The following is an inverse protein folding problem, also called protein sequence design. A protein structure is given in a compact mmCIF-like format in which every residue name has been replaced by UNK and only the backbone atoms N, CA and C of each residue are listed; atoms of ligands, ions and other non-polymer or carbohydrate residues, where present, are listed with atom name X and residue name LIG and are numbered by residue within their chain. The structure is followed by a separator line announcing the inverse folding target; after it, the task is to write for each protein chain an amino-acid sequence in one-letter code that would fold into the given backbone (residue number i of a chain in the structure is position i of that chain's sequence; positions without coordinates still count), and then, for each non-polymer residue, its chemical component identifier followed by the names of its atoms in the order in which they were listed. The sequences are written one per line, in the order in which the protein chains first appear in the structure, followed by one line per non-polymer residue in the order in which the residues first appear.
data_IF_078401835584
#
_entry.id   IF_078401835584
#
_cell.length_a   1.000
_cell.length_b   1.000
_cell.length_c   1.000
_cell.angle_alpha   90.00
_cell.angle_beta   90.00
_cell.angle_gamma   90.00
#
_symmetry.space_group_name_H-M   'P 1'
#
loop_
_entity.id
_entity.type
_entity.pdbx_description
1 polymer ?
#
# COMPACT_ATOMS: atom_id res chain seq x y z
N UNK A 1 13.69 0.78 13.83
CA UNK A 1 12.89 1.88 12.66
C UNK A 1 14.41 2.10 12.24
N UNK A 2 15.08 3.32 13.11
CA UNK A 2 16.43 3.63 12.43
C UNK A 2 17.19 3.26 11.46
N UNK A 3 17.59 1.69 12.38
CA UNK A 3 18.31 0.95 11.22
C UNK A 3 18.01 0.36 10.01
N UNK A 4 16.45 0.01 9.85
CA UNK A 4 15.88 -0.06 9.03
C UNK A 4 15.83 1.17 7.73
N UNK A 5 16.34 2.32 8.41
CA UNK A 5 15.67 3.16 7.09
C UNK A 5 17.57 3.64 6.84
N UNK A 6 18.55 3.04 7.76
CA UNK A 6 20.20 3.05 7.38
C UNK A 6 20.32 2.01 6.60
N UNK A 7 19.98 0.88 6.55
CA UNK A 7 19.87 0.11 5.55
C UNK A 7 19.28 0.28 4.20
N UNK A 8 17.73 0.59 4.63
CA UNK A 8 17.19 1.25 3.04
C UNK A 8 18.08 2.54 2.10
N UNK A 9 18.07 3.53 3.09
CA UNK A 9 19.69 4.05 2.70
C UNK A 9 20.63 3.57 1.80
N UNK A 10 21.26 2.74 2.32
CA UNK A 10 22.79 1.96 2.02
C UNK A 10 22.19 1.08 0.70
N UNK A 11 21.27 0.55 0.78
CA UNK A 11 20.68 -0.16 -0.54
C UNK A 11 20.74 0.62 -1.71
N UNK A 12 19.92 2.05 -1.08
CA UNK A 12 19.77 2.91 -2.53
C UNK A 12 21.39 3.42 -2.76
N UNK A 13 22.72 3.83 -2.20
CA UNK A 13 23.86 3.93 -2.28
C UNK A 13 24.18 2.53 -2.87
N UNK A 14 24.36 1.29 -2.68
CA UNK A 14 24.95 0.37 -3.27
C UNK A 14 23.71 -1.07 -3.29
N UNK A 15 23.33 -1.34 -4.22
CA UNK A 15 22.49 -2.39 -4.63
C UNK A 15 22.97 -3.83 -4.58
N UNK A 16 22.46 -4.71 -3.89
CA UNK A 16 22.73 -6.19 -3.80
C UNK A 16 23.60 -6.04 -1.98
N UNK A 17 23.79 -5.13 -1.61
CA UNK A 17 24.80 -5.11 -0.46
C UNK A 17 23.66 -5.66 1.23
N UNK A 18 22.67 -6.59 0.91
CA UNK A 18 21.60 -6.69 1.82
C UNK A 18 20.64 -8.39 1.53
N UNK A 19 21.47 -8.86 0.43
CA UNK A 19 21.70 -10.23 0.01
C UNK A 19 21.12 -11.36 1.59
N UNK A 20 22.04 -11.20 2.20
CA UNK A 20 22.20 -11.74 3.85
C UNK A 20 21.06 -11.02 4.71
N UNK A 21 20.61 -10.22 4.48
CA UNK A 21 19.61 -9.66 5.36
C UNK A 21 17.95 -9.80 4.89
N UNK A 22 17.52 -10.30 4.10
CA UNK A 22 16.34 -10.74 3.46
C UNK A 22 15.56 -11.17 4.34
N UNK A 23 15.98 -12.02 5.11
CA UNK A 23 15.50 -12.75 6.13
C UNK A 23 14.90 -12.57 7.19
N UNK A 24 16.05 -11.17 8.09
CA UNK A 24 15.91 -9.97 8.95
C UNK A 24 14.62 -9.21 8.60
N UNK A 25 14.63 -8.55 7.21
CA UNK A 25 13.49 -7.88 7.17
C UNK A 25 12.29 -8.21 6.90
N UNK A 26 12.22 -9.39 6.25
CA UNK A 26 10.41 -10.24 6.28
C UNK A 26 10.39 -10.30 7.62
N UNK A 27 11.61 -11.05 8.46
CA UNK A 27 10.71 -10.88 10.22
C UNK A 27 10.02 -9.35 10.53
N UNK A 28 11.00 -8.70 10.01
CA UNK A 28 10.49 -6.99 10.39
C UNK A 28 9.53 -6.93 9.96
N UNK A 29 8.89 -7.39 9.01
CA UNK A 29 7.42 -6.98 9.21
C UNK A 29 6.64 -7.51 9.75
N UNK A 30 6.44 -8.42 10.42
CA UNK A 30 5.65 -9.43 11.08
C UNK A 30 5.92 -8.61 12.82
N UNK A 31 6.87 -7.50 12.92
CA UNK A 31 7.36 -6.72 13.99
C UNK A 31 6.21 -6.47 14.62
N UNK A 32 5.72 -6.51 16.23
CA UNK A 32 4.93 -6.08 17.23
C UNK A 32 4.73 -4.39 17.12
N UNK A 33 6.14 -3.73 17.11
CA UNK A 33 5.62 -2.14 16.71
C UNK A 33 5.81 -1.88 15.31
N UNK A 34 4.47 -1.52 15.02
CA UNK A 34 4.11 -1.06 13.79
C UNK A 34 5.09 0.33 13.52
N UNK A 35 5.64 0.93 14.08
CA UNK A 35 6.81 1.68 13.84
C UNK A 35 7.71 1.30 13.16
N UNK A 36 8.13 -0.22 13.38
CA UNK A 36 9.43 -1.32 13.12
C UNK A 36 8.31 -1.53 11.64
N UNK A 37 7.58 -2.24 12.12
CA UNK A 37 7.05 -2.85 10.32
C UNK A 37 6.55 -1.62 9.33
N UNK A 38 6.44 -0.46 9.87
CA UNK A 38 6.01 0.42 8.58
C UNK A 38 7.55 0.84 8.26
N UNK A 39 8.51 0.81 8.64
CA UNK A 39 10.00 1.42 8.30
C UNK A 39 10.33 0.18 7.74
N UNK A 40 9.96 -1.20 8.06
CA UNK A 40 10.69 -2.30 6.68
C UNK A 40 9.72 -2.28 6.04
N UNK A 41 8.86 -1.73 5.33
CA UNK A 41 7.50 -1.57 4.51
C UNK A 41 8.97 -1.09 2.89
N UNK A 42 9.70 0.10 3.73
CA UNK A 42 9.99 1.04 2.65
C UNK A 42 10.96 0.27 1.91
N UNK A 43 12.22 -0.29 2.85
CA UNK A 43 13.05 -1.50 2.04
C UNK A 43 12.76 -3.00 1.36
N UNK A 44 11.67 -3.06 2.08
CA UNK A 44 10.47 -4.53 1.20
C UNK A 44 10.66 -3.72 -0.10
N UNK A 45 9.80 -2.26 0.17
CA UNK A 45 9.07 -1.95 -1.37
C UNK A 45 10.88 -2.32 -2.35
N UNK A 46 11.74 -1.46 -2.12
CA UNK A 46 12.88 -1.30 -3.19
C UNK A 46 13.04 -2.84 -3.07
N UNK A 47 13.27 -3.74 -2.55
CA UNK A 47 13.83 -4.56 -3.19
C UNK A 47 12.62 -5.87 -3.97
N UNK A 48 11.43 -5.44 -3.42
CA UNK A 48 10.24 -6.06 -4.64
C UNK A 48 10.42 -5.26 -5.70
N UNK A 49 10.43 -3.83 -5.81
CA UNK A 49 10.68 -3.41 -7.23
C UNK A 49 11.57 -4.17 -8.27
N UNK A 50 12.83 -4.09 -7.51
CA UNK A 50 13.80 -5.16 -8.64
C UNK A 50 13.28 -6.44 -8.88
N UNK A 51 12.72 -7.13 -8.04
CA UNK A 51 12.66 -8.57 -7.86
C UNK A 51 11.57 -9.07 -7.40
N UNK A 52 10.22 -8.87 -8.19
CA UNK A 52 8.61 -9.03 -7.26
C UNK A 52 8.74 -10.13 -7.32
N UNK A 53 9.21 -11.22 -7.88
CA UNK A 53 8.98 -12.76 -7.74
C UNK A 53 9.26 -13.90 -6.38
N UNK A 54 10.38 -12.91 -6.53
CA UNK A 54 10.84 -13.51 -4.74
C UNK A 54 10.35 -13.12 -3.57
N UNK A 55 8.64 -12.29 -3.65
CA UNK A 55 8.51 -11.46 -2.38
C UNK A 55 6.64 -11.64 -2.12
N UNK A 56 6.44 -13.03 -3.95
CA UNK A 56 5.15 -12.90 -3.66
C UNK A 56 4.19 -13.91 -2.24
N UNK A 57 4.93 -14.44 -2.47
CA UNK A 57 4.30 -15.19 -1.09
C UNK A 57 4.08 -14.27 0.30
N UNK A 58 4.87 -13.07 0.20
CA UNK A 58 4.08 -12.09 0.98
C UNK A 58 3.31 -11.38 1.44
N UNK A 59 2.26 -11.60 -0.04
CA UNK A 59 0.90 -10.95 -0.58
C UNK A 59 0.24 -11.09 0.86
N UNK A 60 -0.05 -12.39 1.27
CA UNK A 60 -1.18 -12.72 2.27
C UNK A 60 -0.84 -11.61 3.49
N UNK A 61 0.48 -11.44 4.10
CA UNK A 61 0.90 -10.40 5.12
C UNK A 61 0.55 -9.10 5.07
N UNK A 62 0.96 -8.68 3.97
CA UNK A 62 0.67 -6.91 2.89
C UNK A 62 -0.75 -6.81 3.34
N UNK A 63 -1.67 -8.39 2.83
CA UNK A 63 -3.04 -7.57 2.83
C UNK A 63 -3.83 -7.88 4.15
N UNK A 64 -2.89 -8.76 4.81
CA UNK A 64 -3.44 -8.99 6.39
C UNK A 64 -3.08 -7.67 7.32
N UNK A 65 -1.71 -7.15 7.24
CA UNK A 65 -1.40 -5.79 7.77
C UNK A 65 -2.31 -4.72 7.44
N UNK A 66 -2.86 -4.42 6.28
CA UNK A 66 -3.78 -3.44 5.09
C UNK A 66 -5.11 -3.68 6.00
N UNK A 67 -5.84 -4.61 6.33
CA UNK A 67 -7.06 -5.01 6.89
C UNK A 67 -6.82 -4.88 8.33
N UNK A 68 -5.63 -5.29 8.72
CA UNK A 68 -5.27 -4.55 10.23
C UNK A 68 -5.88 -2.97 10.48
N UNK A 69 -5.00 -2.31 9.61
CA UNK A 69 -4.88 -1.11 9.83
C UNK A 69 -6.40 -0.39 9.25
N UNK A 70 -7.30 -1.03 8.18
CA UNK A 70 -8.83 -0.81 7.75
C UNK A 70 -9.84 -0.99 9.23
N UNK A 71 -9.14 -2.10 9.99
CA UNK A 71 -10.52 -2.21 11.33
C UNK A 71 -9.71 -1.62 11.90
N UNK A 72 -8.99 -0.67 12.30
CA UNK A 72 -8.24 0.16 13.59
C UNK A 72 -7.39 -0.31 14.44
N UNK A 73 -6.89 -1.79 14.08
CA UNK A 73 -6.59 -2.58 15.06
C UNK A 73 -4.57 -1.67 15.62
N UNK A 74 -4.66 -1.04 14.64
CA UNK A 74 -3.11 -0.22 15.08
C UNK A 74 -3.50 0.54 16.76
N UNK A 75 -2.31 0.98 17.18
CA UNK A 75 -2.42 2.03 17.82
C UNK A 75 -3.28 3.36 17.50
N UNK A 76 -4.04 4.28 17.84
CA UNK A 76 -4.63 5.30 17.84
C UNK A 76 -3.21 6.59 17.44
N UNK A 77 -2.39 6.33 18.04
CA UNK A 77 -1.27 7.21 17.64
C UNK A 77 -0.32 7.05 16.49
N UNK A 78 -1.08 6.71 15.73
CA UNK A 78 -0.83 6.37 13.93
C UNK A 78 -2.08 6.43 13.16
N UNK A 79 -2.97 7.45 13.94
CA UNK A 79 -4.29 7.81 12.87
C UNK A 79 -3.62 9.61 12.86
N UNK A 80 -4.23 9.97 11.66
CA UNK A 80 -4.34 11.10 11.26
C UNK A 80 -5.27 11.80 10.47
N UNK A 81 -5.85 12.73 11.11
CA UNK A 81 -7.41 13.14 11.06
C UNK A 81 -8.03 12.15 10.86
N UNK A 82 -7.93 10.91 11.85
CA UNK A 82 -9.25 10.24 12.09
C UNK A 82 -8.87 8.88 11.06
N UNK A 83 -8.28 9.35 10.03
CA UNK A 83 -7.55 8.05 9.19
C UNK A 83 -6.61 7.12 9.53
N UNK A 84 -6.98 5.79 10.20
CA UNK A 84 -5.38 5.33 10.40
C UNK A 84 -4.49 4.65 9.54
N UNK A 85 -3.52 5.19 9.92
CA UNK A 85 -1.98 5.22 9.77
C UNK A 85 -1.82 5.27 8.20
N UNK A 86 -2.35 6.24 7.46
CA UNK A 86 -2.47 6.25 5.95
C UNK A 86 -1.58 6.28 5.34
N UNK A 87 -0.05 6.79 5.75
CA UNK A 87 1.17 7.01 5.04
C UNK A 87 1.64 5.10 4.87
N UNK A 88 1.02 4.33 5.93
CA UNK A 88 1.59 2.85 5.67
C UNK A 88 0.35 2.34 4.98
N UNK A 89 -1.06 2.96 4.69
CA UNK A 89 -1.82 1.98 4.00
C UNK A 89 -1.28 2.37 2.54
N UNK A 90 -0.93 3.97 2.44
CA UNK A 90 -0.34 4.30 0.71
C UNK A 90 0.99 3.42 0.22
N UNK A 91 1.71 3.04 1.31
CA UNK A 91 2.99 2.22 0.95
C UNK A 91 2.63 0.93 0.79
N UNK A 92 1.76 0.19 1.33
CA UNK A 92 1.14 -1.06 1.46
C UNK A 92 0.47 -1.48 -0.01
N UNK A 93 0.14 -0.55 -0.83
CA UNK A 93 -1.02 -0.17 -1.81
C UNK A 93 -0.10 0.01 -2.82
N UNK A 94 1.02 0.41 -3.07
CA UNK A 94 2.36 0.10 -4.05
C UNK A 94 2.85 -0.81 -3.89
N UNK A 95 3.53 -1.54 -2.59
CA UNK A 95 3.65 -2.91 -2.72
C UNK A 95 2.82 -3.83 -3.24
N UNK A 96 1.77 -3.79 -3.02
CA UNK A 96 0.68 -4.60 -3.48
C UNK A 96 0.46 -4.36 -5.30
N UNK A 97 0.33 -3.41 -5.24
CA UNK A 97 0.35 -3.13 -6.60
C UNK A 97 1.38 -3.88 -8.15
N UNK A 98 2.93 -3.56 -7.35
CA UNK A 98 3.94 -3.94 -7.80
C UNK A 98 4.00 -5.84 -7.73
N UNK A 99 2.96 -6.43 -6.84
CA UNK A 99 3.28 -7.96 -6.43
C UNK A 99 2.09 -8.22 -7.22
N UNK A 100 1.14 -7.78 -7.55
CA UNK A 100 -0.22 -8.31 -7.99
C UNK A 100 0.00 -8.48 -9.83
N UNK A 101 0.74 -7.53 -10.05
CA UNK A 101 1.38 -6.78 -11.62
C UNK A 101 1.48 -8.08 -12.26
N UNK A 102 0.53 -8.34 -13.42
CA UNK A 102 1.01 -9.80 -14.02
C UNK A 102 1.36 -11.24 -13.21
N UNK A 103 0.38 -11.26 -12.30
CA UNK A 103 -0.14 -12.23 -11.48
C UNK A 103 -1.47 -12.53 -10.89
N UNK A 104 -2.59 -13.21 -11.65
CA UNK A 104 -3.96 -13.56 -11.43
C UNK A 104 -4.37 -13.75 -9.75
N UNK A 105 -3.14 -14.65 -9.26
CA UNK A 105 -3.76 -15.52 -8.24
C UNK A 105 -3.15 -14.47 -6.65
N UNK A 106 -2.34 -13.47 -6.95
CA UNK A 106 -1.91 -12.65 -5.97
C UNK A 106 -3.05 -11.21 -6.05
N UNK A 107 -3.20 -10.82 -7.24
CA UNK A 107 -4.19 -10.48 -7.27
C UNK A 107 -5.70 -10.65 -7.03
N UNK A 108 -6.06 -11.53 -7.10
CA UNK A 108 -7.33 -12.41 -6.35
C UNK A 108 -7.41 -12.18 -4.89
N UNK A 109 -6.34 -12.80 -4.44
CA UNK A 109 -5.96 -12.07 -2.66
C UNK A 109 -6.44 -11.02 -2.23
N UNK A 110 -5.61 -9.76 -3.30
CA UNK A 110 -5.91 -8.42 -3.22
C UNK A 110 -7.05 -7.88 -3.12
N UNK A 111 -8.47 -8.48 -4.13
CA UNK A 111 -9.39 -7.45 -4.38
C UNK A 111 -10.40 -6.89 -3.13
N UNK A 112 -10.28 -7.97 -1.92
CA UNK A 112 -11.39 -7.98 -0.44
C UNK A 112 -10.97 -7.32 -0.34
N UNK A 113 -9.74 -6.70 0.51
CA UNK A 113 -9.40 -5.63 1.23
C UNK A 113 -9.20 -4.48 0.51
N UNK A 114 -8.89 -4.15 -1.06
CA UNK A 114 -9.02 -3.19 -1.64
C UNK A 114 -10.24 -2.53 -1.75
N UNK A 115 -11.19 -3.55 -1.72
CA UNK A 115 -12.76 -2.61 -1.64
C UNK A 115 -12.75 -2.29 -0.01
N UNK A 116 -12.47 -2.74 1.02
CA UNK A 116 -12.89 -2.40 2.11
C UNK A 116 -12.06 -0.50 2.07
N UNK A 117 -10.70 -0.96 1.78
CA UNK A 117 -9.80 0.64 1.82
C UNK A 117 -10.92 1.48 1.01
N UNK A 118 -11.00 1.29 -0.49
CA UNK A 118 -12.06 2.26 -0.95
C UNK A 118 -13.18 3.11 -0.54
N UNK A 119 -13.93 2.04 0.27
CA UNK A 119 -14.91 2.38 1.20
C UNK A 119 -14.70 2.99 2.36
N UNK A 120 -13.52 2.85 2.80
CA UNK A 120 -13.64 3.61 4.63
C UNK A 120 -12.46 4.66 4.12
N UNK A 121 -11.84 4.60 3.18
CA UNK A 121 -10.86 5.88 3.22
C UNK A 121 -12.01 7.06 2.15
N UNK A 122 -12.65 6.92 1.94
CA UNK A 122 -13.49 8.11 1.57
C UNK A 122 -14.34 8.77 2.57
N UNK A 123 -13.50 9.65 3.36
CA UNK A 123 -14.21 10.36 4.42
C UNK A 123 -14.16 11.84 4.05
N UNK A 124 -14.03 12.38 2.74
CA UNK A 124 -14.47 13.79 2.66
C UNK A 124 -12.83 14.61 2.82
N UNK A 125 -11.64 14.07 3.57
CA UNK A 125 -10.72 14.92 3.57
C UNK A 125 -9.60 14.41 2.58
N UNK A 126 -8.44 15.24 2.64
CA UNK A 126 -7.21 15.42 1.75
C UNK A 126 -6.50 14.07 2.15
N UNK A 127 -6.43 13.47 3.07
CA UNK A 127 -5.44 12.00 3.27
C UNK A 127 -6.53 11.22 3.02
N UNK A 128 -7.62 11.27 3.24
CA UNK A 128 -8.79 10.09 2.46
C UNK A 128 -8.64 10.01 1.10
N UNK A 129 -8.93 11.04 0.43
CA UNK A 129 -8.37 10.92 -0.64
C UNK A 129 -7.38 10.91 -1.66
N UNK A 130 -5.82 10.92 -0.92
CA UNK A 130 -4.83 10.72 -1.13
C UNK A 130 -4.85 8.58 -1.51
N UNK A 131 -5.26 8.44 0.16
CA UNK A 131 -5.16 6.58 0.22
C UNK A 131 -6.48 6.46 -0.93
N UNK A 132 -7.42 6.67 -1.23
CA UNK A 132 -8.10 6.86 -2.46
C UNK A 132 -8.09 6.37 -3.76
N UNK A 133 -6.73 7.20 -3.97
CA UNK A 133 -6.28 7.73 -5.30
C UNK A 133 -5.30 6.58 -5.85
N UNK A 134 -4.74 6.20 -4.42
CA UNK A 134 -3.55 5.62 -4.30
C UNK A 134 -4.34 3.92 -4.73
N UNK A 135 -5.61 3.49 -3.57
CA UNK A 135 -6.24 2.18 -4.22
C UNK A 135 -6.73 1.98 -5.21
N UNK A 136 -6.89 2.82 -6.05
CA UNK A 136 -7.68 3.14 -7.23
C UNK A 136 -6.27 2.86 -8.62
N UNK A 137 -5.01 3.56 -8.27
CA UNK A 137 -3.91 3.16 -9.32
C UNK A 137 -3.37 1.68 -8.78
N UNK A 138 -3.66 0.93 -7.50
CA UNK A 138 -3.44 0.09 -7.29
C UNK A 138 -4.65 -1.38 -8.06
N UNK A 139 -5.68 -0.83 -8.35
CA UNK A 139 -6.54 -1.82 -8.60
C UNK A 139 -6.35 -2.00 -10.17
N UNK A 140 -5.89 -0.57 -11.03
CA UNK A 140 -5.75 -0.37 -12.62
C UNK A 140 -4.42 -1.28 -12.87
N UNK A 141 -3.21 -1.47 -12.18
CA UNK A 141 -2.21 -2.57 -12.33
C UNK A 141 -2.64 -4.01 -11.84
N UNK A 142 -3.93 -4.67 -11.49
CA UNK A 142 -4.13 -5.80 -11.00
C UNK A 142 -4.62 -6.83 -11.84
N UNK A 143 -5.13 -7.81 -12.19
CA UNK A 143 -5.60 -8.68 -13.20
C UNK A 143 -6.83 -7.85 -12.81
N UNK A 144 -7.77 -7.69 -13.60
CA UNK A 144 -9.24 -6.82 -14.45
C UNK A 144 -10.09 -7.86 -12.91
N UNK A 145 -10.76 -7.05 -12.25
CA UNK A 145 -11.88 -7.28 -11.87
C UNK A 145 -12.60 -6.60 -11.42
N UNK A 146 -14.21 -7.26 -12.22
CA UNK A 146 -15.14 -5.58 -13.36
C UNK A 146 -15.78 -5.05 -12.02
N UNK A 147 -15.97 -5.49 -11.08
CA UNK A 147 -16.63 -5.01 -9.86
C UNK A 147 -15.65 -3.71 -9.27
N UNK A 148 -14.32 -4.38 -9.23
CA UNK A 148 -13.16 -3.30 -8.08
C UNK A 148 -12.96 -2.23 -8.99
N UNK A 149 -12.85 -2.36 -10.54
CA UNK A 149 -13.17 -1.13 -11.91
C UNK A 149 -14.25 -0.53 -11.67
N UNK A 150 -15.23 -1.10 -11.53
CA UNK A 150 -16.55 -0.21 -11.59
C UNK A 150 -16.43 0.77 -10.39
N UNK A 151 -16.38 0.33 -8.90
CA UNK A 151 -15.92 1.21 -7.63
C UNK A 151 -14.64 2.27 -7.98
N UNK A 152 -13.74 1.71 -8.33
CA UNK A 152 -12.21 2.83 -8.91
C UNK A 152 -13.13 3.58 -9.52
N UNK A 153 -13.26 3.73 -11.10
CA UNK A 153 -14.05 4.44 -11.91
C UNK A 153 -15.19 5.58 -11.09
N UNK A 154 -16.01 4.84 -10.14
CA UNK A 154 -17.08 5.73 -9.47
C UNK A 154 -16.60 6.87 -8.59
N UNK A 155 -15.18 6.47 -8.30
CA UNK A 155 -14.25 7.30 -7.54
C UNK A 155 -13.77 8.37 -8.32
N UNK A 156 -12.99 7.64 -9.86
CA UNK A 156 -12.15 8.88 -10.35
C UNK A 156 -13.48 9.75 -11.08
N UNK A 157 -14.66 9.36 -11.13
CA UNK A 157 -15.77 10.17 -11.96
C UNK A 157 -16.04 11.48 -10.97
N UNK A 158 -16.07 10.78 -9.47
CA UNK A 158 -16.53 12.27 -8.24
C UNK A 158 -15.11 12.95 -7.99
N UNK A 159 -13.79 12.63 -8.15
CA UNK A 159 -12.92 13.47 -8.63
C UNK A 159 -12.92 14.38 -9.92
N UNK A 160 -12.98 14.08 -10.87
CA UNK A 160 -13.27 14.61 -12.33
C UNK A 160 -14.62 15.98 -11.96
N UNK A 161 -15.40 15.54 -11.22
CA UNK A 161 -16.31 15.93 -11.10
C UNK A 161 -16.91 17.04 -10.21
N UNK A 162 -15.33 17.34 -9.54
CA UNK A 162 -15.34 18.12 -7.64
C UNK A 162 -14.95 19.49 -7.99
N UNK A 163 -15.30 20.58 -7.58
CA UNK A 163 -15.23 22.01 -8.07
C UNK A 163 -13.84 21.85 -7.15
N UNK A 164 -13.07 21.09 -6.37
CA UNK A 164 -11.53 21.05 -6.19
C UNK A 164 -10.66 21.02 -6.86
N UNK A 165 -9.64 21.84 -7.31
CA UNK A 165 -8.84 21.83 -8.49
C UNK A 165 -7.97 20.58 -8.44
N UNK A 166 -7.60 20.38 -7.11
CA UNK A 166 -6.78 19.04 -6.76
C UNK A 166 -7.36 17.77 -6.80
N UNK A 167 -8.39 17.85 -6.38
CA UNK A 167 -9.23 16.81 -7.08
C UNK A 167 -9.23 16.04 -8.88
N UNK A 168 -9.89 17.51 -9.48
CA UNK A 168 -10.00 17.46 -10.57
C UNK A 168 -9.28 16.96 -11.32
N UNK A 169 -7.20 17.25 -10.65
CA UNK A 169 -6.24 16.71 -10.91
C UNK A 169 -5.94 15.88 -11.17
N UNK A 170 -6.55 15.17 -10.10
CA UNK A 170 -6.33 14.19 -9.56
C UNK A 170 -6.81 12.67 -10.36
N UNK A 171 -8.39 13.17 -10.69
CA UNK A 171 -9.05 12.13 -11.79
C UNK A 171 -8.83 12.21 -12.97
N UNK A 172 -7.78 13.06 -13.70
CA UNK A 172 -7.28 13.29 -14.94
C UNK A 172 -6.48 12.19 -14.90
N UNK A 173 -5.62 12.45 -14.04
CA UNK A 173 -3.73 11.30 -13.84
C UNK A 173 -4.20 9.77 -13.72
#
# INVERSE_FOLDING_TARGET
KKAVMALHRLHLVQPGCLSSLIDKLRRALCDKDPAVMGASLHILHALIDETPAAFKDLVPSFVSILKQITEHRLPSSFDYHRMPAPWIQVKLLRILASLGAADQRASEHQYEVLYDVLKRADTGINIGYAVVYECVRTVTSLYPNVQLLETAANHISRFVSSDNHNLKYLGIK
#
